data_IF_047879028270
#
_entry.id   IF_047879028270
#
_cell.length_a   1.000
_cell.length_b   1.000
_cell.length_c   1.000
_cell.angle_alpha   90.00
_cell.angle_beta   90.00
_cell.angle_gamma   90.00
#
_symmetry.space_group_name_H-M   'P 1'
#
loop_
_entity.id
_entity.type
_entity.pdbx_description
1 polymer ?
#
# COMPACT_ATOMS: atom_id res chain seq x y z
N UNK A 1 10.90 -4.55 -1.44
CA UNK A 1 10.78 -5.03 -0.14
C UNK A 1 10.34 -6.44 0.23
N UNK A 2 10.45 -6.94 1.01
CA UNK A 2 10.00 -8.31 1.62
C UNK A 2 9.43 -8.37 2.96
N UNK A 3 8.03 -8.59 2.92
CA UNK A 3 7.27 -8.62 4.67
C UNK A 3 6.46 -10.01 4.77
N UNK A 4 6.42 -9.82 5.80
CA UNK A 4 5.20 -10.84 6.36
C UNK A 4 4.05 -11.10 5.95
N UNK A 5 3.12 -11.69 6.10
CA UNK A 5 1.74 -11.93 5.84
C UNK A 5 1.39 -11.33 7.28
N UNK A 6 0.41 -10.36 7.62
CA UNK A 6 -0.17 -9.65 8.74
C UNK A 6 0.55 -8.35 9.02
N UNK A 7 1.76 -7.73 8.28
CA UNK A 7 2.60 -6.83 8.32
C UNK A 7 1.42 -5.34 7.59
N UNK A 8 1.60 -4.58 8.16
CA UNK A 8 0.89 -2.84 7.62
C UNK A 8 2.23 -1.97 7.62
N UNK A 9 1.79 -1.99 6.04
CA UNK A 9 2.27 -0.56 5.17
C UNK A 9 1.37 0.89 5.80
N UNK A 10 1.68 1.83 6.51
CA UNK A 10 1.46 3.02 6.75
C UNK A 10 1.73 4.07 5.92
N UNK A 11 1.21 4.91 5.45
CA UNK A 11 1.40 6.20 4.44
C UNK A 11 0.86 7.28 5.27
N UNK A 12 1.86 8.55 5.53
CA UNK A 12 0.92 9.66 5.99
C UNK A 12 1.47 10.38 5.38
N UNK A 13 0.57 11.78 5.29
CA UNK A 13 0.53 12.26 4.44
C UNK A 13 0.13 12.53 2.60
N UNK A 14 -1.06 11.56 2.80
CA UNK A 14 -1.70 11.48 1.55
C UNK A 14 -2.96 11.45 1.35
N UNK A 15 -3.40 12.00 0.07
CA UNK A 15 -4.94 12.53 0.27
C UNK A 15 -5.58 11.23 0.24
N UNK A 16 -6.85 11.75 0.57
CA UNK A 16 -8.09 10.70 0.30
C UNK A 16 -7.96 10.14 -1.08
N UNK A 17 -7.72 8.54 -1.31
CA UNK A 17 -7.93 7.62 -2.39
C UNK A 17 -6.67 7.63 -3.39
N UNK A 18 -5.50 7.96 -3.55
CA UNK A 18 -4.78 8.24 -4.00
C UNK A 18 -3.42 6.83 -4.44
N UNK A 19 -3.70 6.17 -3.31
CA UNK A 19 -2.73 5.45 -2.83
C UNK A 19 -3.69 3.68 -3.92
N UNK A 20 -3.02 3.30 -4.58
CA UNK A 20 -3.70 1.78 -5.94
C UNK A 20 -2.40 0.65 -5.14
N UNK A 21 -3.02 -0.22 -5.32
CA UNK A 21 -2.10 -1.39 -4.69
C UNK A 21 -2.80 -2.68 -6.28
N UNK A 22 -1.75 -3.20 -6.65
CA UNK A 22 -1.92 -4.31 -7.86
C UNK A 22 -1.23 -5.70 -6.89
N UNK A 23 -2.18 -6.92 -7.37
CA UNK A 23 -3.14 -7.06 -7.41
C UNK A 23 -4.00 -6.21 -5.82
N UNK A 24 -5.06 -5.89 -6.02
CA UNK A 24 -5.62 -5.62 -4.82
C UNK A 24 -5.82 -6.27 -3.56
N UNK A 25 -6.28 -7.66 -4.40
CA UNK A 25 -6.69 -8.68 -3.35
C UNK A 25 -5.81 -9.66 -2.39
N UNK A 26 -4.70 -9.08 -2.69
CA UNK A 26 -3.67 -9.80 -1.31
C UNK A 26 -3.45 -8.60 -0.54
N UNK A 27 -4.55 -7.19 -0.57
CA UNK A 27 -4.05 -6.32 0.62
C UNK A 27 -5.34 -6.27 0.75
N UNK A 28 -5.43 -5.78 1.94
CA UNK A 28 -6.45 -4.77 2.51
C UNK A 28 -6.44 -3.25 3.10
N UNK A 29 -6.84 -2.56 2.76
CA UNK A 29 -6.93 -0.61 2.58
C UNK A 29 -7.78 -0.06 3.48
N UNK A 30 -7.13 1.35 4.41
CA UNK A 30 -8.29 1.60 4.97
C UNK A 30 -7.51 3.42 5.08
N UNK A 31 -8.02 4.41 4.80
CA UNK A 31 -8.15 5.67 5.31
C UNK A 31 -8.36 6.61 6.56
N UNK A 32 -7.63 7.09 7.00
CA UNK A 32 -8.01 7.64 8.01
C UNK A 32 -7.93 9.26 8.15
N UNK A 33 -7.63 10.48 8.46
CA UNK A 33 -7.16 11.67 8.24
C UNK A 33 -5.80 11.55 8.00
N UNK A 34 -5.60 11.39 6.77
CA UNK A 34 -4.64 12.02 5.36
C UNK A 34 -3.53 10.46 5.95
N UNK A 35 -3.82 9.60 6.73
CA UNK A 35 -3.04 8.24 6.78
C UNK A 35 -3.99 7.13 5.70
N UNK A 36 -2.98 6.03 5.08
CA UNK A 36 -3.41 5.17 4.27
C UNK A 36 -2.89 4.19 5.16
N UNK A 37 -3.63 3.06 5.67
CA UNK A 37 -3.25 1.82 6.25
C UNK A 37 -3.07 0.54 5.17
N UNK A 38 -2.34 -0.35 4.95
CA UNK A 38 -2.03 -1.45 3.60
C UNK A 38 -1.85 -2.52 4.87
N UNK A 39 -2.75 -3.47 5.23
CA UNK A 39 -2.75 -4.44 5.38
C UNK A 39 -2.28 -5.33 4.72
N UNK A 40 -0.95 -6.32 4.85
CA UNK A 40 -1.08 -7.15 4.28
C UNK A 40 -1.81 -8.80 4.31
N UNK A 41 -2.69 -9.44 3.50
CA UNK A 41 -3.35 -10.24 4.10
C UNK A 41 -3.16 -11.87 3.04
N UNK A 42 -2.79 -11.40 1.83
CA UNK A 42 -2.63 -12.86 1.23
C UNK A 42 -0.85 -12.95 0.80
N UNK A 43 -0.07 -13.61 0.22
CA UNK A 43 1.28 -13.89 0.12
C UNK A 43 0.76 -13.67 -1.51
N UNK A 44 2.31 -13.10 -1.86
CA UNK A 44 2.49 -12.39 -3.08
C UNK A 44 3.23 -11.68 -3.30
N UNK A 45 3.43 -11.29 -4.48
CA UNK A 45 3.95 -9.40 -5.20
C UNK A 45 2.71 -8.66 -5.04
N UNK A 46 2.74 -7.27 -4.11
CA UNK A 46 2.05 -6.45 -4.75
C UNK A 46 2.79 -5.06 -5.48
N UNK A 47 2.13 -4.56 -6.29
CA UNK A 47 3.15 -3.21 -6.75
C UNK A 47 2.03 -1.65 -5.99
N UNK A 48 2.71 -0.91 -5.13
CA UNK A 48 1.89 0.40 -4.74
C UNK A 48 2.18 1.15 -5.05
N UNK A 49 1.44 2.11 -5.73
CA UNK A 49 1.79 3.28 -6.33
C UNK A 49 0.99 4.15 -5.56
N UNK A 50 1.76 5.37 -5.16
CA UNK A 50 1.67 6.55 -4.05
C UNK A 50 2.04 7.92 -4.76
N UNK A 51 0.88 8.56 -5.65
CA UNK A 51 0.99 9.78 -6.28
C UNK A 51 1.30 10.70 -5.29
N UNK A 52 2.03 11.41 -5.41
CA UNK A 52 2.60 13.11 -4.42
C UNK A 52 3.08 14.04 -5.14
N UNK A 53 2.80 15.05 -5.20
CA UNK A 53 3.68 16.03 -5.80
C UNK A 53 3.76 16.20 -7.24
N UNK A 54 2.59 15.50 -7.92
CA UNK A 54 2.75 15.59 -9.34
C UNK A 54 3.33 14.49 -9.98
N UNK A 55 3.81 13.43 -9.24
CA UNK A 55 5.18 12.56 -9.05
C UNK A 55 4.25 11.15 -8.74
N UNK A 56 4.28 10.04 -8.72
CA UNK A 56 4.12 8.57 -8.85
C UNK A 56 5.17 7.81 -8.37
N UNK A 57 4.73 7.93 -6.84
CA UNK A 57 6.21 6.81 -6.21
C UNK A 57 5.74 5.34 -6.56
N UNK A 58 6.67 4.21 -7.21
CA UNK A 58 5.98 2.91 -6.80
C UNK A 58 6.80 1.81 -5.88
N UNK A 59 6.36 1.61 -5.26
CA UNK A 59 7.10 0.38 -3.97
C UNK A 59 6.59 -1.13 -4.73
N UNK A 60 7.34 -2.04 -5.00
CA UNK A 60 7.53 -3.37 -5.07
C UNK A 60 7.48 -4.19 -3.46
N UNK A 61 6.67 -4.69 -2.78
CA UNK A 61 6.07 -5.64 -1.82
C UNK A 61 6.08 -7.01 -2.07
N UNK A 62 6.68 -7.70 -1.58
CA UNK A 62 6.83 -9.16 -1.55
C UNK A 62 6.29 -9.48 -0.43
N UNK A 63 5.34 -10.39 -0.48
CA UNK A 63 4.58 -11.07 0.98
C UNK A 63 4.69 -12.26 1.08
N UNK A 64 5.20 -13.00 2.17
CA UNK A 64 5.86 -14.28 2.35
C UNK A 64 5.05 -14.80 3.51
#
# INVERSE_FOLDING_TARGET
MCFATGAVLRLQGIGPGLVTVTPASLVSQSYEGGVVDIRLVRRGTATVNIPQDGQTYTITVVIR
#
